data_IF_979264194279
#
_entry.id   IF_979264194279
#
_cell.length_a   1.000
_cell.length_b   1.000
_cell.length_c   1.000
_cell.angle_alpha   90.00
_cell.angle_beta   90.00
_cell.angle_gamma   90.00
#
_symmetry.space_group_name_H-M   'P 1'
#
loop_
_entity.id
_entity.type
_entity.pdbx_description
1 polymer ?
#
# COMPACT_ATOMS: atom_id res chain seq x y z
N UNK A 1 -6.95 12.89 14.44
CA UNK A 1 -8.83 12.59 13.47
C UNK A 1 -8.34 12.94 12.24
N UNK A 2 -7.64 13.13 11.38
CA UNK A 2 -7.82 14.14 10.06
C UNK A 2 -7.55 13.00 8.80
N UNK A 3 -7.79 11.61 8.83
CA UNK A 3 -7.74 10.56 7.69
C UNK A 3 -7.98 10.94 5.97
N UNK A 4 -9.34 11.48 6.28
CA UNK A 4 -9.94 11.77 5.11
C UNK A 4 -9.25 13.23 3.86
N UNK A 5 -8.92 14.01 5.30
CA UNK A 5 -8.15 15.76 4.75
C UNK A 5 -6.58 15.31 4.27
N UNK A 6 -5.97 13.93 4.80
CA UNK A 6 -4.89 14.01 4.77
C UNK A 6 -5.11 12.61 3.08
N UNK A 7 -6.03 12.01 2.98
CA UNK A 7 -6.50 11.34 1.65
C UNK A 7 -7.03 12.16 0.51
N UNK A 8 -6.99 13.42 0.95
CA UNK A 8 -7.80 14.62 -0.31
C UNK A 8 -6.12 15.37 -0.30
N UNK A 9 -5.60 15.73 0.62
CA UNK A 9 -3.94 16.05 -0.13
C UNK A 9 -3.09 15.22 -0.85
N UNK A 10 -3.06 14.19 -0.94
CA UNK A 10 -2.44 12.62 -1.35
C UNK A 10 -3.02 12.69 -2.67
N UNK A 11 -4.54 13.40 -2.69
CA UNK A 11 -5.33 13.03 -3.73
C UNK A 11 -4.92 14.31 -5.14
N UNK A 12 -5.06 14.93 -4.37
CA UNK A 12 -4.35 16.42 -4.63
C UNK A 12 -3.37 16.57 -5.48
N UNK A 13 -2.01 16.40 -4.57
CA UNK A 13 -0.49 16.12 -4.84
C UNK A 13 -0.70 15.37 -5.89
N UNK A 14 -1.19 13.97 -6.74
CA UNK A 14 -0.74 13.25 -7.46
C UNK A 14 -1.59 14.22 -8.79
N UNK A 15 -2.25 15.21 -8.53
CA UNK A 15 -3.21 16.17 -9.52
C UNK A 15 -2.07 17.41 -9.68
N UNK A 16 -1.30 18.08 -8.60
CA UNK A 16 -0.60 19.16 -9.01
C UNK A 16 0.23 18.83 -9.91
N UNK A 17 0.80 18.19 -10.19
CA UNK A 17 1.80 17.31 -10.77
C UNK A 17 1.56 18.00 -12.28
N UNK A 18 0.45 18.06 -12.76
CA UNK A 18 -0.42 18.45 -14.06
C UNK A 18 -0.51 19.97 -14.47
N UNK A 19 -1.33 20.59 -13.95
CA UNK A 19 -1.73 21.97 -13.98
C UNK A 19 -2.52 22.41 -12.76
N UNK A 20 -2.98 23.71 -12.56
CA UNK A 20 -3.64 24.41 -11.47
C UNK A 20 -5.03 24.07 -11.72
N UNK A 21 -5.49 24.14 -13.27
CA UNK A 21 -6.44 23.52 -13.93
C UNK A 21 -7.12 22.32 -13.39
N UNK A 22 -6.37 21.39 -13.55
CA UNK A 22 -6.39 19.76 -13.13
C UNK A 22 -6.49 20.25 -11.54
N UNK A 23 -5.80 20.61 -10.65
CA UNK A 23 -6.17 20.60 -9.47
C UNK A 23 -7.67 21.64 -8.56
N UNK A 24 -7.93 22.29 -9.24
CA UNK A 24 -9.52 22.47 -9.51
C UNK A 24 -10.38 21.68 -9.80
N UNK A 25 -10.15 21.14 -10.95
CA UNK A 25 -11.32 19.82 -11.01
C UNK A 25 -11.53 18.84 -9.89
N UNK A 26 -10.19 18.15 -9.66
CA UNK A 26 -10.09 17.26 -8.71
C UNK A 26 -10.37 18.04 -7.33
N UNK A 27 -10.37 18.93 -7.07
CA UNK A 27 -10.93 19.93 -6.02
C UNK A 27 -12.84 19.38 -6.27
N UNK A 28 -13.16 19.45 -7.27
CA UNK A 28 -14.70 19.17 -7.19
C UNK A 28 -15.24 17.61 -7.35
N UNK A 29 -14.41 17.02 -7.36
CA UNK A 29 -14.38 15.11 -7.53
C UNK A 29 -14.18 15.18 -6.41
N UNK A 30 -13.62 15.88 -5.25
CA UNK A 30 -13.17 15.11 -3.49
C UNK A 30 -14.18 14.06 -3.19
N UNK A 31 -13.37 12.95 -2.71
CA UNK A 31 -15.19 11.69 -2.29
C UNK A 31 -15.54 12.39 -1.06
N UNK A 32 -16.39 12.29 -0.79
CA UNK A 32 -17.26 12.82 0.16
C UNK A 32 -17.15 11.94 1.75
N UNK A 33 -17.30 10.57 1.51
CA UNK A 33 -17.08 9.57 2.05
C UNK A 33 -15.54 8.67 2.28
N UNK A 34 -15.11 8.09 3.45
CA UNK A 34 -14.44 7.20 3.66
C UNK A 34 -14.49 6.00 3.05
N UNK A 35 -15.37 5.46 2.10
CA UNK A 35 -14.82 4.48 1.33
C UNK A 35 -15.22 4.58 -0.27
N UNK A 36 -15.47 5.93 -0.49
CA UNK A 36 -15.31 6.58 -1.92
C UNK A 36 -13.76 7.17 -1.74
N UNK A 37 -13.33 7.48 -0.41
CA UNK A 37 -11.44 8.03 -0.61
C UNK A 37 -10.79 6.69 -0.75
N UNK A 38 -10.76 5.80 0.06
CA UNK A 38 -10.47 4.63 -0.13
C UNK A 38 -10.52 4.17 -1.42
N UNK A 39 -11.53 4.04 -2.31
CA UNK A 39 -11.69 3.67 -3.53
C UNK A 39 -10.61 4.36 -4.52
N UNK A 40 -11.21 5.66 -4.58
CA UNK A 40 -10.23 6.54 -5.03
C UNK A 40 -8.32 6.63 -4.74
N UNK A 41 -8.03 5.95 -3.50
CA UNK A 41 -6.81 5.35 -3.28
C UNK A 41 -6.67 4.03 -4.35
N UNK A 42 -7.05 3.14 -3.81
CA UNK A 42 -7.02 1.86 -4.58
C UNK A 42 -7.11 2.46 -6.20
N UNK A 43 -7.52 2.88 -6.80
CA UNK A 43 -7.91 3.94 -8.55
C UNK A 43 -6.34 4.05 -8.70
N UNK A 44 -5.84 5.13 -7.69
CA UNK A 44 -4.55 5.56 -8.03
C UNK A 44 -3.17 4.61 -7.94
N UNK A 45 -3.33 3.42 -6.59
CA UNK A 45 -2.77 2.31 -7.10
C UNK A 45 -2.60 1.64 -8.29
N UNK A 46 -4.06 1.20 -9.14
CA UNK A 46 -4.08 0.47 -10.40
C UNK A 46 -3.88 1.19 -11.34
N UNK A 47 -3.84 2.72 -11.33
CA UNK A 47 -3.79 3.29 -12.34
C UNK A 47 -1.84 3.21 -12.84
N UNK A 48 -0.95 2.71 -11.81
CA UNK A 48 0.19 3.28 -11.77
C UNK A 48 0.92 2.32 -12.80
N UNK A 49 2.28 1.93 -12.98
CA UNK A 49 2.93 1.16 -14.26
C UNK A 49 2.74 -0.51 -13.16
N UNK A 50 3.04 -1.42 -14.39
CA UNK A 50 2.35 -2.70 -13.82
C UNK A 50 3.25 -3.39 -12.52
N UNK A 51 4.34 -2.90 -12.54
CA UNK A 51 5.40 -3.44 -11.35
C UNK A 51 4.98 -2.57 -10.12
N UNK A 52 5.13 -0.72 -10.76
CA UNK A 52 4.48 -0.38 -9.05
C UNK A 52 3.42 -0.94 -8.53
N UNK A 53 2.47 -1.17 -9.10
CA UNK A 53 1.08 -1.33 -8.13
C UNK A 53 1.13 -2.88 -7.77
N UNK A 54 1.61 -3.78 -8.33
CA UNK A 54 1.97 -4.75 -8.14
C UNK A 54 2.53 -5.01 -6.75
N UNK A 55 4.12 -4.48 -6.46
CA UNK A 55 4.15 -4.04 -5.16
C UNK A 55 3.62 -3.46 -4.08
N UNK A 56 2.75 -2.16 -4.51
CA UNK A 56 1.77 -1.77 -3.74
C UNK A 56 0.79 -2.51 -3.11
N UNK A 57 0.51 -3.53 -4.18
CA UNK A 57 -0.45 -4.64 -3.89
C UNK A 57 -0.11 -5.56 -2.71
N UNK A 58 1.06 -6.20 -3.08
CA UNK A 58 2.16 -7.41 -2.18
C UNK A 58 2.03 -6.30 -0.82
N UNK A 59 2.24 -4.75 -0.82
CA UNK A 59 2.72 -4.33 0.17
C UNK A 59 1.57 -4.39 1.05
N UNK A 60 0.58 -3.76 0.43
CA UNK A 60 -0.76 -3.90 1.06
C UNK A 60 -1.05 -5.56 1.82
N UNK A 61 -1.29 -6.70 1.13
CA UNK A 61 -1.14 -7.25 1.16
C UNK A 61 -0.80 -8.46 2.54
N UNK A 62 0.21 -7.79 2.27
CA UNK A 62 1.44 -8.13 3.91
C UNK A 62 1.07 -7.36 5.22
N UNK A 63 0.98 -6.21 5.33
CA UNK A 63 0.09 -5.51 5.84
C UNK A 63 -1.14 -5.50 6.59
N UNK A 64 -2.03 -6.02 5.77
CA UNK A 64 -3.30 -6.44 6.29
C UNK A 64 -3.42 -7.99 6.82
N UNK A 65 -2.48 -8.89 5.79
CA UNK A 65 -2.53 -10.30 6.96
C UNK A 65 -1.70 -10.88 7.46
N UNK A 66 -1.18 -9.64 8.17
CA UNK A 66 0.07 -10.42 8.95
C UNK A 66 -0.37 -10.12 10.04
N UNK A 67 -0.10 -11.29 11.17
CA UNK A 67 -0.88 -11.16 12.49
C UNK A 67 -0.36 -10.18 13.31
N UNK A 68 0.72 -9.49 13.34
CA UNK A 68 1.28 -8.43 14.12
C UNK A 68 2.08 -7.35 13.05
N UNK A 69 1.78 -6.46 13.64
CA UNK A 69 2.96 -5.20 12.85
C UNK A 69 4.33 -5.75 12.55
N UNK A 70 4.45 -5.46 11.21
CA UNK A 70 5.66 -6.02 10.51
C UNK A 70 6.80 -4.54 10.94
N UNK A 71 7.94 -4.91 11.02
CA UNK A 71 8.88 -3.64 10.39
C UNK A 71 9.18 -3.57 9.11
N UNK A 72 9.85 -2.20 8.83
CA UNK A 72 9.86 -1.84 7.98
C UNK A 72 10.80 -3.29 6.94
N UNK A 73 12.21 -3.80 7.76
CA UNK A 73 12.87 -4.53 7.70
C UNK A 73 12.27 -5.52 7.10
N UNK A 74 11.72 -6.26 7.67
CA UNK A 74 10.58 -7.85 7.54
C UNK A 74 9.89 -7.49 6.41
N UNK A 75 8.94 -6.04 5.86
CA UNK A 75 8.12 -5.69 5.03
C UNK A 75 9.66 -5.79 3.47
N UNK A 76 10.63 -4.71 3.50
CA UNK A 76 11.16 -5.16 2.27
C UNK A 76 12.03 -6.43 2.33
N UNK A 77 11.83 -6.91 3.03
CA UNK A 77 12.88 -8.57 2.82
C UNK A 77 11.48 -9.42 2.11
N UNK A 78 9.92 -9.21 2.45
CA UNK A 78 9.21 -9.98 1.97
C UNK A 78 8.16 -9.42 0.83
N UNK A 79 8.98 -8.57 0.09
CA UNK A 79 8.73 -7.44 -0.79
C UNK A 79 10.10 -8.28 -2.17
N UNK A 80 11.08 -8.09 -1.32
CA UNK A 80 12.60 -8.62 -2.25
C UNK A 80 12.58 -9.99 -2.82
N UNK A 81 11.73 -10.77 -2.06
CA UNK A 81 11.39 -12.50 -1.78
C UNK A 81 10.57 -12.85 -3.12
N UNK A 82 10.85 -13.70 -4.29
CA UNK A 82 10.33 -14.56 -5.07
C UNK A 82 10.39 -15.92 -4.74
N UNK A 83 9.35 -16.77 -4.82
CA UNK A 83 9.53 -18.37 -4.55
C UNK A 83 9.76 -19.28 -5.53
N UNK A 84 11.21 -19.55 -5.07
CA UNK A 84 12.20 -20.41 -5.34
C UNK A 84 13.49 -19.76 -4.98
N UNK A 85 13.72 -18.47 -4.63
CA UNK A 85 14.67 -17.60 -4.03
C UNK A 85 15.46 -18.28 -3.22
N UNK A 86 17.12 -18.52 -3.83
CA UNK A 86 17.76 -19.22 -2.40
C UNK A 86 18.79 -18.08 -1.61
N UNK A 87 18.72 -16.99 -1.86
CA UNK A 87 19.68 -15.43 -1.23
C UNK A 87 18.59 -14.65 -1.37
N UNK A 88 18.56 -13.74 -0.69
CA UNK A 88 18.17 -12.06 -0.68
C UNK A 88 18.74 -11.34 -1.21
N UNK A 89 18.51 -10.50 -2.65
CA UNK A 89 18.67 -9.70 -3.70
C UNK A 89 18.69 -8.50 -2.77
N UNK A 90 19.66 -7.80 -2.26
CA UNK A 90 19.60 -6.77 -1.23
C UNK A 90 19.46 -5.12 -2.65
N UNK A 91 19.87 -5.44 -3.96
CA UNK A 91 19.45 -4.45 -4.90
C UNK A 91 17.79 -4.59 -5.12
N UNK A 92 16.90 -5.13 -4.65
CA UNK A 92 15.51 -5.47 -4.96
C UNK A 92 14.67 -4.33 -3.37
N UNK A 93 15.80 -3.91 -2.50
CA UNK A 93 15.60 -3.44 -1.07
C UNK A 93 14.57 -1.83 -1.33
N UNK A 94 13.58 -1.99 -1.60
CA UNK A 94 13.06 -0.65 -1.94
C UNK A 94 13.21 0.48 -0.45
N UNK A 95 13.38 1.37 -0.58
CA UNK A 95 13.19 2.66 0.22
C UNK A 95 11.40 2.74 0.66
N UNK A 96 11.69 2.73 2.10
CA UNK A 96 10.62 3.56 2.97
C UNK A 96 9.55 4.43 2.33
N UNK A 97 9.75 5.88 1.62
CA UNK A 97 9.35 7.15 0.98
C UNK A 97 9.02 5.93 -0.11
N UNK A 98 8.86 5.47 -1.07
CA UNK A 98 8.81 4.72 -2.19
C UNK A 98 7.85 3.99 -1.88
N UNK A 99 7.70 3.04 -0.87
CA UNK A 99 6.73 1.90 -0.93
C UNK A 99 5.65 2.87 -0.33
N UNK A 100 6.05 3.92 0.51
CA UNK A 100 4.71 4.76 1.13
C UNK A 100 3.59 5.46 0.00
N UNK A 101 4.25 6.01 -1.39
CA UNK A 101 4.15 6.79 -1.76
C UNK A 101 3.46 5.69 -3.25
N UNK A 102 4.01 4.64 -3.80
CA UNK A 102 3.40 3.77 -4.32
C UNK A 102 1.71 2.90 -3.82
N UNK A 103 1.91 3.12 -2.32
CA UNK A 103 0.72 2.19 -1.63
C UNK A 103 -0.41 3.55 -1.19
N UNK A 104 -0.50 5.10 -2.48
CA UNK A 104 -1.10 5.92 -2.22
C UNK A 104 -1.48 6.63 -0.96
N UNK A 105 -0.07 6.42 0.08
CA UNK A 105 -0.79 6.79 1.25
C UNK A 105 -1.78 6.12 2.30
N UNK A 106 -2.09 4.85 1.92
CA UNK A 106 -2.76 4.11 2.93
C UNK A 106 -1.80 2.98 3.37
N UNK A 107 -0.60 3.12 3.40
CA UNK A 107 -0.02 2.52 4.82
C UNK A 107 1.11 3.67 5.28
N UNK A 108 1.22 3.96 6.53
CA UNK A 108 2.25 4.32 7.13
C UNK A 108 3.73 3.75 7.97
N UNK A 109 4.68 4.54 7.96
CA UNK A 109 5.61 4.14 8.74
C UNK A 109 6.35 4.73 9.76
N UNK A 110 5.57 4.00 11.53
CA UNK A 110 5.28 4.82 12.46
C UNK A 110 7.09 5.06 12.69
N UNK A 111 7.50 5.97 13.17
CA UNK A 111 8.78 6.59 13.60
C UNK A 111 9.33 6.19 14.68
N UNK A 112 8.52 6.13 15.47
CA UNK A 112 8.96 5.54 16.82
C UNK A 112 9.01 4.17 16.96
N UNK A 113 8.55 3.47 16.19
CA UNK A 113 8.20 1.91 16.63
C UNK A 113 9.51 1.26 15.25
N UNK A 114 9.30 1.68 13.58
CA UNK A 114 10.31 1.46 12.59
C UNK A 114 8.76 0.62 12.03
N UNK A 115 8.05 0.41 12.66
CA UNK A 115 6.52 -0.16 12.24
C UNK A 115 5.55 0.32 10.77
N UNK A 116 5.30 -0.91 10.52
CA UNK A 116 4.29 -0.40 8.67
C UNK A 116 3.26 -0.70 9.45
N UNK A 117 2.54 0.19 8.96
CA UNK A 117 0.72 0.22 9.45
C UNK A 117 0.09 0.65 8.59
N UNK A 118 -1.08 0.21 8.68
CA UNK A 118 -2.48 0.72 7.71
C UNK A 118 -2.31 2.88 8.49
N UNK A 119 -2.85 3.38 7.54
CA UNK A 119 -3.09 5.02 7.69
C UNK A 119 -3.96 5.24 8.93
N UNK A 120 -5.12 4.19 9.27
CA UNK A 120 -5.95 3.90 9.66
C UNK A 120 -6.38 3.03 9.91
N UNK A 121 -7.24 2.53 11.23
CA UNK A 121 -8.20 0.97 11.83
C UNK A 121 -9.17 1.14 10.66
N UNK A 122 -10.04 1.76 10.25
CA UNK A 122 -10.55 2.07 9.45
C UNK A 122 -10.69 0.91 8.02
N UNK A 123 -9.17 1.50 7.79
CA UNK A 123 -8.63 0.58 6.21
C UNK A 123 -8.45 -0.72 5.92
N UNK A 124 -8.54 -1.50 7.81
CA UNK A 124 -8.32 -1.97 8.11
C UNK A 124 -9.51 -3.33 7.68
N UNK A 125 -10.77 -2.52 8.05
CA UNK A 125 -12.13 -3.17 8.00
C UNK A 125 -12.53 -3.06 6.61
N UNK A 126 -12.25 -1.64 6.23
CA UNK A 126 -12.46 -1.48 4.56
C UNK A 126 -11.88 -3.06 3.76
N UNK A 127 -10.50 -3.49 3.91
CA UNK A 127 -9.41 -4.08 2.96
C UNK A 127 -10.14 -5.53 3.39
N UNK A 128 -11.13 -5.80 4.48
CA UNK A 128 -11.88 -7.09 5.31
C UNK A 128 -12.93 -7.01 4.36
N UNK A 129 -13.74 -5.97 3.99
CA UNK A 129 -15.14 -6.36 3.36
C UNK A 129 -14.80 -6.35 1.54
N UNK A 130 -13.48 -5.98 1.06
CA UNK A 130 -13.33 -5.56 0.04
C UNK A 130 -11.66 -6.82 -0.63
N UNK A 131 -11.67 -7.97 0.82
CA UNK A 131 -10.41 -8.71 0.60
C UNK A 131 -10.98 -10.00 -0.63
N UNK A 132 -12.18 -9.88 -1.06
CA UNK A 132 -12.14 -11.07 -2.45
C UNK A 132 -11.85 -10.30 -3.76
N UNK A 133 -12.30 -8.90 -3.71
CA UNK A 133 -12.65 -8.06 -5.07
C UNK A 133 -10.45 -8.38 -5.14
N UNK A 134 -9.94 -7.96 -4.10
CA UNK A 134 -8.56 -7.23 -4.28
C UNK A 134 -7.08 -8.48 -4.30
N UNK A 135 -7.60 -9.45 -2.69
CA UNK A 135 -6.50 -10.37 -2.24
C UNK A 135 -7.03 -11.94 -2.39
N UNK A 136 -7.91 -12.36 -3.45
CA UNK A 136 -8.75 -13.57 -3.60
C UNK A 136 -7.38 -14.76 -3.80
N UNK A 137 -5.95 -14.55 -4.42
CA UNK A 137 -5.16 -15.15 -4.89
C UNK A 137 -3.52 -15.00 -3.66
N UNK A 138 -3.85 -13.85 -3.07
CA UNK A 138 -2.18 -13.65 -2.27
C UNK A 138 -2.20 -14.33 -0.76
N UNK A 139 -3.52 -15.17 -0.36
CA UNK A 139 -2.91 -16.20 0.72
C UNK A 139 -1.96 -16.75 0.62
N UNK A 140 -2.11 -17.80 -1.07
CA UNK A 140 -1.17 -18.63 -1.17
C UNK A 140 0.60 -18.31 -1.66
N UNK A 141 0.35 -16.74 -2.36
CA UNK A 141 1.99 -16.37 -2.10
C UNK A 141 2.60 -15.89 -1.05
N UNK A 142 1.72 -15.46 0.07
CA UNK A 142 2.43 -15.41 1.19
C UNK A 142 3.01 -16.21 1.84
N UNK A 143 2.01 -17.33 1.49
CA UNK A 143 2.37 -18.99 2.27
C UNK A 143 4.04 -19.34 1.95
N UNK A 144 3.81 -19.07 0.32
CA UNK A 144 5.05 -19.72 -0.80
C UNK A 144 6.38 -18.94 0.08
N UNK A 145 6.16 -17.56 0.13
CA UNK A 145 7.03 -16.68 0.36
C UNK A 145 7.45 -17.00 1.84
N UNK A 146 6.84 -17.31 2.93
CA UNK A 146 7.15 -17.81 3.80
C UNK A 146 8.04 -19.14 4.07
N UNK A 147 7.26 -20.24 3.15
CA UNK A 147 8.16 -21.26 3.49
C UNK A 147 9.42 -21.15 2.69
N UNK A 148 9.49 -20.50 1.75
CA UNK A 148 10.98 -20.06 1.55
C UNK A 148 11.99 -19.97 2.57
N UNK A 149 11.89 -19.44 3.57
CA UNK A 149 12.72 -18.94 5.10
C UNK A 149 12.54 -20.42 5.74
N UNK A 150 11.85 -21.63 5.36
CA UNK A 150 11.43 -22.39 5.96
C UNK A 150 12.44 -24.00 5.54
N UNK A 151 12.88 -23.64 4.36
CA UNK A 151 13.83 -25.04 3.92
C UNK A 151 15.00 -24.23 3.66
#
# INVERSE_FOLDING_TARGET
>A
MFLLARLHVESLASAASLTIKHVRQKLQELPTTLDASYDNAMQRITDQEEDHWKVAFKTLAWVTHAFRPLSLRELQHALAVEPGDSELDEDLMMDAPSITALCAGLVIIDKATGNVNLVHYSTKSYFENTRQKYFAAYHASITLSLATYLT
#
